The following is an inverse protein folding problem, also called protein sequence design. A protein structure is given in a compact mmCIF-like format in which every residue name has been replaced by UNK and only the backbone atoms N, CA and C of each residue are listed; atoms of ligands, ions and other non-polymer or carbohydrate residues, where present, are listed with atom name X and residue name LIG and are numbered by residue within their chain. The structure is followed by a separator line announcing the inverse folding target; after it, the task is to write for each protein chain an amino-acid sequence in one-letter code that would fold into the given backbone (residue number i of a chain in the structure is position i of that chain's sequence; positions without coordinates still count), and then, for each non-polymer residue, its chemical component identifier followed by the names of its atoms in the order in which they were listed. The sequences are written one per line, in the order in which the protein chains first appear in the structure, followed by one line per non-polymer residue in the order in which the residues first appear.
data_IF_190477764234
#
_entry.id   IF_190477764234
#
_cell.length_a   1.000
_cell.length_b   1.000
_cell.length_c   1.000
_cell.angle_alpha   90.00
_cell.angle_beta   90.00
_cell.angle_gamma   90.00
#
_symmetry.space_group_name_H-M   'P 1'
#
loop_
_entity.id
_entity.type
_entity.pdbx_description
1 polymer ?
#
# COMPACT_ATOMS: atom_id res chain seq x y z
N UNK A 1 5.27 10.93 -14.76
CA UNK A 1 5.80 10.58 -13.21
C UNK A 1 7.06 10.37 -13.65
N UNK A 2 7.96 11.37 -12.82
CA UNK A 2 9.37 10.78 -12.66
C UNK A 2 9.67 10.12 -11.11
N UNK A 3 10.34 8.46 -12.04
CA UNK A 3 10.99 7.54 -10.99
C UNK A 3 11.31 8.25 -9.86
N UNK A 4 11.10 7.90 -8.59
CA UNK A 4 12.09 8.23 -7.53
C UNK A 4 13.26 7.04 -7.20
N UNK A 5 13.98 7.51 -6.51
CA UNK A 5 15.15 6.63 -6.75
C UNK A 5 14.97 5.04 -5.80
N UNK A 6 14.02 5.31 -4.95
CA UNK A 6 13.58 4.34 -3.98
C UNK A 6 12.71 3.53 -4.63
N UNK A 7 11.75 3.60 -5.97
CA UNK A 7 11.32 2.90 -6.99
C UNK A 7 12.27 2.16 -8.06
N UNK A 8 13.64 2.06 -7.62
CA UNK A 8 14.86 1.52 -8.33
C UNK A 8 14.45 -0.34 -7.31
N UNK A 9 14.69 -0.24 -6.31
CA UNK A 9 14.03 -1.35 -5.07
C UNK A 9 13.25 -2.21 -6.04
N UNK A 10 11.99 -1.74 -7.00
CA UNK A 10 11.16 -2.55 -7.33
C UNK A 10 11.34 -3.56 -8.82
N UNK A 11 11.99 -2.87 -9.30
CA UNK A 11 12.53 -3.42 -10.27
C UNK A 11 14.12 -4.29 -10.64
N UNK A 12 15.01 -3.75 -9.20
CA UNK A 12 16.40 -4.21 -9.34
C UNK A 12 16.08 -5.75 -8.96
N UNK A 13 16.72 -6.86 -9.46
CA UNK A 13 16.48 -8.62 -9.02
C UNK A 13 16.69 -8.45 -7.46
N UNK A 14 15.84 -9.97 -7.50
CA UNK A 14 15.62 -10.08 -6.04
C UNK A 14 16.97 -10.58 -5.02
N UNK A 15 17.63 -11.07 -5.45
CA UNK A 15 19.29 -11.67 -4.87
C UNK A 15 20.24 -10.17 -4.41
N UNK A 16 19.51 -8.95 -5.50
CA UNK A 16 20.21 -7.55 -5.21
C UNK A 16 19.56 -6.43 -4.60
N UNK A 17 18.71 -6.78 -3.82
CA UNK A 17 17.81 -5.70 -2.92
C UNK A 17 18.74 -5.01 -1.79
N UNK A 18 19.76 -5.78 -0.76
CA UNK A 18 20.27 -5.64 0.14
C UNK A 18 21.29 -4.45 -0.41
N UNK A 19 21.94 -5.09 -1.81
CA UNK A 19 22.94 -4.25 -2.37
C UNK A 19 22.26 -2.50 -2.99
N UNK A 20 21.27 -3.27 -3.73
CA UNK A 20 20.34 -1.87 -3.72
C UNK A 20 19.83 -0.84 -2.88
N UNK A 21 19.49 -1.56 -1.58
CA UNK A 21 19.16 -1.00 -1.03
C UNK A 21 20.18 0.17 -0.43
N UNK A 22 21.55 -0.22 -0.38
CA UNK A 22 22.92 0.27 0.04
C UNK A 22 23.05 1.50 -1.11
N UNK A 23 22.84 1.15 -2.21
CA UNK A 23 22.79 2.34 -3.32
C UNK A 23 21.79 3.67 -2.78
N UNK A 24 20.45 3.05 -2.76
CA UNK A 24 19.57 3.56 -2.65
C UNK A 24 19.93 4.62 -1.50
N UNK A 25 20.30 4.01 -0.53
CA UNK A 25 20.67 4.90 0.63
C UNK A 25 21.98 6.11 0.42
N UNK A 26 22.79 5.86 0.04
CA UNK A 26 24.14 6.56 -1.47
C UNK A 26 23.36 7.63 -1.93
N UNK A 27 22.56 7.38 -3.25
CA UNK A 27 21.90 8.11 -3.96
C UNK A 27 20.89 9.11 -3.24
N UNK A 28 20.39 8.83 -2.47
CA UNK A 28 19.57 9.97 -1.56
C UNK A 28 20.11 10.93 -0.70
N UNK A 29 21.16 10.00 -0.38
CA UNK A 29 21.86 11.06 0.57
C UNK A 29 22.50 12.40 -0.53
N UNK A 30 23.71 11.57 -1.80
CA UNK A 30 23.95 12.67 -2.19
C UNK A 30 22.86 13.55 -3.41
N UNK A 31 21.99 13.68 -3.72
CA UNK A 31 20.85 14.41 -4.06
C UNK A 31 20.58 15.45 -2.75
N UNK A 32 20.28 14.88 -1.51
CA UNK A 32 19.91 16.05 -0.82
C UNK A 32 21.07 16.80 -0.63
N UNK A 33 22.46 16.34 -0.67
CA UNK A 33 23.64 17.37 -0.45
C UNK A 33 23.72 18.57 -1.72
N UNK A 34 23.48 17.74 -2.98
CA UNK A 34 23.29 18.38 -4.48
C UNK A 34 22.16 19.66 -4.09
N UNK A 35 21.02 19.52 -3.13
CA UNK A 35 19.80 20.27 -3.54
C UNK A 35 19.80 20.93 -2.22
N UNK A 36 20.85 21.13 -1.76
CA UNK A 36 21.20 21.67 -0.13
C UNK A 36 20.53 21.12 0.96
N UNK A 37 19.48 20.31 0.91
CA UNK A 37 18.93 19.67 1.85
C UNK A 37 19.04 19.06 2.68
N UNK A 38 19.02 19.53 4.13
CA UNK A 38 19.46 18.51 5.28
C UNK A 38 19.22 17.29 5.29
N UNK A 39 19.66 16.35 5.94
CA UNK A 39 19.60 14.84 5.32
C UNK A 39 19.28 14.22 7.03
N UNK A 40 18.53 14.47 7.20
CA UNK A 40 17.91 13.46 8.65
C UNK A 40 18.08 12.24 9.32
N UNK A 41 19.59 11.63 9.71
CA UNK A 41 19.77 10.49 9.98
C UNK A 41 18.98 9.98 10.87
N UNK A 42 18.01 10.14 11.53
CA UNK A 42 17.29 9.49 12.23
C UNK A 42 15.83 9.04 12.15
N UNK A 43 14.94 10.05 11.06
CA UNK A 43 14.22 9.45 10.35
C UNK A 43 14.15 8.95 9.40
N UNK A 44 15.12 8.89 8.40
CA UNK A 44 15.93 7.76 7.22
C UNK A 44 16.08 6.29 8.30
N UNK A 45 17.05 6.63 9.30
CA UNK A 45 16.97 4.88 10.12
C UNK A 45 15.16 4.31 10.73
N UNK A 46 14.24 5.38 10.99
CA UNK A 46 13.23 5.04 10.86
C UNK A 46 12.46 4.19 9.50
N UNK A 47 12.55 4.98 8.98
CA UNK A 47 11.90 4.44 7.76
C UNK A 47 12.83 3.01 6.76
N UNK A 48 14.11 3.12 7.19
CA UNK A 48 14.54 2.01 6.59
C UNK A 48 14.26 0.63 7.69
N UNK A 49 14.49 1.00 9.07
CA UNK A 49 13.62 0.14 9.73
C UNK A 49 12.31 -0.67 9.73
N UNK A 50 11.92 0.48 9.34
CA UNK A 50 10.21 0.12 8.91
C UNK A 50 9.59 -0.64 7.70
N UNK A 51 10.97 -0.37 6.20
CA UNK A 51 10.82 -0.71 5.16
C UNK A 51 11.34 -2.36 5.33
N UNK A 52 12.17 -2.34 5.98
CA UNK A 52 12.96 -4.03 6.10
C UNK A 52 11.73 -5.14 7.09
N UNK A 53 11.52 -4.72 8.18
CA UNK A 53 9.90 -5.46 8.59
C UNK A 53 9.18 -5.44 7.65
N UNK A 54 8.42 -4.68 7.25
CA UNK A 54 7.46 -4.22 6.15
C UNK A 54 7.39 -5.44 4.64
N UNK A 55 8.78 -4.63 4.08
CA UNK A 55 8.33 -5.35 2.79
C UNK A 55 9.58 -6.43 2.71
N UNK A 56 10.53 -6.67 3.60
CA UNK A 56 11.73 -7.65 3.31
C UNK A 56 11.04 -8.89 4.17
N UNK A 57 10.55 -8.59 5.57
CA UNK A 57 10.04 -9.58 6.31
C UNK A 57 8.95 -10.16 6.28
N UNK A 58 7.92 -8.94 6.39
CA UNK A 58 6.43 -9.35 6.76
C UNK A 58 5.90 -9.83 5.35
N UNK A 59 6.08 -8.72 3.97
CA UNK A 59 5.47 -9.69 3.23
C UNK A 59 6.54 -10.17 1.59
N UNK A 60 7.92 -9.80 2.27
CA UNK A 60 8.71 -10.52 1.51
C UNK A 60 8.91 -9.91 -0.33
N UNK A 61 10.15 -10.17 -0.38
CA UNK A 61 10.34 -9.16 -2.01
C UNK A 61 9.63 -9.72 -3.05
N UNK A 62 9.43 -10.99 -2.94
CA UNK A 62 8.96 -11.27 -4.24
C UNK A 62 7.18 -10.95 -4.69
N UNK A 63 6.58 -10.03 -3.64
CA UNK A 63 4.82 -10.08 -3.52
C UNK A 63 4.97 -8.48 -4.26
N UNK A 64 6.26 -7.98 -4.26
CA UNK A 64 5.64 -6.16 -4.87
C UNK A 64 7.37 -6.11 -5.58
N UNK A 65 8.29 -6.71 -5.66
CA UNK A 65 9.05 -6.65 -6.68
C UNK A 65 8.77 -7.25 -8.09
N UNK A 66 8.81 -6.71 -9.13
CA UNK A 66 8.48 -6.58 -10.60
C UNK A 66 9.53 -7.05 -11.29
N UNK A 67 10.70 -7.16 -10.98
CA UNK A 67 12.17 -7.81 -11.57
C UNK A 67 11.80 -8.73 -12.57
N UNK A 68 11.97 -8.92 -14.26
CA UNK A 68 11.78 -9.64 -14.18
C UNK A 68 10.35 -10.21 -15.32
N UNK A 69 9.34 -9.42 -14.62
CA UNK A 69 8.08 -9.11 -15.31
C UNK A 69 7.94 -8.42 -16.91
N UNK A 70 7.05 -8.94 -17.76
CA UNK A 70 7.34 -7.39 -18.98
C UNK A 70 6.76 -6.47 -18.83
N UNK A 71 7.22 -5.36 -19.33
CA UNK A 71 6.57 -4.20 -18.75
C UNK A 71 5.27 -3.91 -19.74
N UNK A 72 4.66 -4.44 -19.75
CA UNK A 72 2.95 -5.23 -19.95
C UNK A 72 2.37 -5.31 -18.28
N UNK A 73 2.83 -4.31 -17.60
CA UNK A 73 1.76 -4.07 -16.35
C UNK A 73 0.95 -3.42 -16.43
N UNK A 74 -0.33 -3.36 -17.10
CA UNK A 74 -1.36 -2.91 -16.81
C UNK A 74 -2.14 -2.48 -16.03
N UNK A 75 -2.52 -0.87 -15.30
CA UNK A 75 -2.73 -0.62 -14.47
C UNK A 75 -4.33 -1.00 -14.17
N UNK A 76 -4.28 -1.82 -13.39
CA UNK A 76 -5.78 -2.15 -12.89
C UNK A 76 -6.90 -1.48 -11.57
N UNK A 77 -7.68 -0.36 -11.86
CA UNK A 77 -8.65 0.33 -11.41
C UNK A 77 -8.57 -0.50 -10.31
N UNK A 78 -8.61 0.50 -8.84
CA UNK A 78 -8.57 -0.56 -7.99
C UNK A 78 -10.42 -0.85 -7.72
N UNK A 79 -10.51 -1.62 -7.18
CA UNK A 79 -12.04 -2.02 -7.13
C UNK A 79 -13.21 -2.49 -7.95
N UNK A 80 -13.17 -3.58 -8.82
CA UNK A 80 -14.54 -3.79 -9.51
C UNK A 80 -15.94 -3.52 -8.67
N UNK A 81 -16.26 -3.50 -7.18
CA UNK A 81 -17.43 -2.98 -7.15
C UNK A 81 -17.49 -1.74 -6.89
N UNK A 82 -16.39 -0.87 -6.55
CA UNK A 82 -16.47 0.44 -6.49
C UNK A 82 -16.78 1.50 -7.75
N UNK A 83 -16.27 0.73 -8.78
CA UNK A 83 -16.30 0.95 -10.73
C UNK A 83 -18.26 0.67 -10.59
N UNK A 84 -18.43 -0.34 -10.55
CA UNK A 84 -19.81 -0.82 -10.88
C UNK A 84 -20.34 0.22 -9.86
N UNK A 85 -20.44 0.25 -8.69
CA UNK A 85 -21.32 1.17 -7.84
C UNK A 85 -21.32 2.62 -8.58
N UNK A 86 -20.45 3.09 -9.07
CA UNK A 86 -20.48 4.67 -9.63
C UNK A 86 -20.57 4.48 -10.78
N UNK A 87 -20.79 3.75 -11.67
CA UNK A 87 -21.44 3.52 -13.19
C UNK A 87 -23.24 3.29 -12.11
N UNK A 88 -23.63 2.39 -11.58
CA UNK A 88 -25.25 2.14 -11.35
C UNK A 88 -25.46 3.33 -10.57
N UNK A 89 -24.99 4.31 -9.80
CA UNK A 89 -25.20 5.53 -9.60
C UNK A 89 -25.53 6.91 -10.03
N UNK A 90 -24.30 6.73 -11.62
CA UNK A 90 -24.68 7.54 -12.58
C UNK A 90 -25.91 7.34 -13.49
N UNK A 91 -26.47 6.57 -13.29
CA UNK A 91 -27.73 6.10 -13.98
C UNK A 91 -28.99 6.25 -13.50
N UNK A 92 -29.08 6.79 -12.00
CA UNK A 92 -30.20 7.30 -11.01
C UNK A 92 -30.20 9.06 -11.56
N UNK A 93 -31.14 9.68 -11.71
CA UNK A 93 -31.42 10.26 -12.00
C UNK A 93 -31.96 11.42 -10.34
N UNK A 94 -32.33 10.37 -9.73
CA UNK A 94 -32.66 10.84 -8.24
C UNK A 94 -31.79 9.98 -7.06
N UNK A 95 -31.34 10.64 -5.81
CA UNK A 95 -30.82 9.90 -4.83
C UNK A 95 -31.65 8.49 -4.46
N UNK A 96 -32.91 8.55 -4.24
CA UNK A 96 -34.23 7.58 -3.80
C UNK A 96 -35.05 7.34 -4.81
N UNK A 97 -34.40 6.36 -6.16
CA UNK A 97 -35.38 6.27 -7.32
C UNK A 97 -37.11 5.16 -7.08
N UNK A 98 -38.06 5.08 -7.36
CA UNK A 98 -38.96 3.49 -7.19
C UNK A 98 -38.22 2.86 -7.56
N UNK A 99 -39.00 1.46 -6.90
CA UNK A 99 -38.55 0.51 -6.95
C UNK A 99 -38.68 0.23 -8.44
N UNK A 100 -39.97 0.37 -9.00
CA UNK A 100 -40.23 0.54 -10.52
C UNK A 100 -38.88 0.47 -11.27
N UNK A 101 -38.50 1.98 -10.85
CA UNK A 101 -37.45 2.39 -11.76
C UNK A 101 -36.42 1.99 -11.19
N UNK A 102 -36.06 1.33 -10.30
CA UNK A 102 -34.62 0.61 -9.81
C UNK A 102 -34.34 -0.84 -10.61
N UNK A 103 -35.64 -1.00 -10.52
CA UNK A 103 -35.56 -2.34 -11.86
C UNK A 103 -35.10 -2.31 -12.73
N UNK A 104 -35.90 -1.72 -13.28
CA UNK A 104 -35.99 -0.90 -15.06
C UNK A 104 -34.54 -0.87 -15.36
N UNK A 105 -33.76 -0.19 -14.43
CA UNK A 105 -32.48 0.20 -14.49
C UNK A 105 -31.69 -0.70 -14.67
N UNK A 106 -31.29 -1.28 -13.52
CA UNK A 106 -30.72 -2.99 -13.45
C UNK A 106 -31.05 -3.63 -14.45
N UNK A 107 -32.44 -3.82 -15.48
CA UNK A 107 -32.91 -4.46 -16.12
C UNK A 107 -31.85 -3.89 -17.67
N UNK A 108 -31.98 -2.57 -18.19
CA UNK A 108 -31.48 -2.22 -18.70
C UNK A 108 -29.78 -2.44 -18.89
N UNK A 109 -29.23 -1.96 -17.57
CA UNK A 109 -27.80 -1.79 -17.08
C UNK A 109 -27.40 -3.35 -17.68
N UNK A 110 -28.15 -4.04 -17.00
CA UNK A 110 -27.72 -5.65 -17.54
C UNK A 110 -27.96 -6.75 -18.96
N UNK A 111 -28.81 -5.89 -19.76
CA UNK A 111 -29.05 -5.90 -21.14
C UNK A 111 -27.99 -5.25 -21.89
N UNK A 112 -27.57 -4.31 -21.33
CA UNK A 112 -26.51 -3.81 -22.38
C UNK A 112 -25.08 -4.36 -21.65
N UNK A 113 -24.76 -4.93 -20.82
CA UNK A 113 -23.50 -5.74 -20.09
C UNK A 113 -23.14 -7.23 -21.04
N UNK A 114 -24.54 -7.87 -21.06
CA UNK A 114 -24.14 -9.23 -21.68
C UNK A 114 -24.05 -9.04 -23.32
N UNK A 115 -24.85 -7.24 -23.98
CA UNK A 115 -24.85 -7.41 -25.18
C UNK A 115 -23.35 -6.91 -25.48
N UNK A 116 -22.87 -6.12 -25.05
CA UNK A 116 -21.48 -5.83 -24.44
C UNK A 116 -20.32 -6.92 -24.46
N UNK A 117 -20.66 -7.72 -23.67
CA UNK A 117 -19.83 -9.20 -23.73
C UNK A 117 -19.83 -10.35 -24.87
N UNK A 118 -21.17 -10.04 -25.58
CA UNK A 118 -21.19 -10.77 -26.83
C UNK A 118 -20.53 -10.01 -27.73
N UNK A 119 -20.16 -8.78 -27.82
CA UNK A 119 -20.02 -7.79 -29.13
C UNK A 119 -18.06 -7.99 -29.02
N UNK A 120 -17.73 -8.24 -27.84
CA UNK A 120 -16.13 -8.20 -27.35
C UNK A 120 -15.20 -9.58 -28.39
N UNK A 121 -15.79 -10.78 -28.29
CA UNK A 121 -15.53 -11.63 -28.97
C UNK A 121 -14.77 -11.32 -30.50
N UNK A 122 -16.72 -10.56 -31.05
CA UNK A 122 -16.89 -10.34 -32.12
C UNK A 122 -16.46 -8.85 -33.18
N UNK A 123 -15.12 -8.55 -32.37
CA UNK A 123 -13.92 -6.99 -32.51
C UNK A 123 -15.14 -5.83 -32.60
N UNK A 124 -16.95 -5.92 -32.08
CA UNK A 124 -17.85 -4.91 -32.46
C UNK A 124 -17.01 -3.89 -31.19
N UNK A 125 -16.78 -4.25 -30.05
CA UNK A 125 -16.41 -4.06 -28.49
C UNK A 125 -14.94 -3.52 -28.06
N UNK A 126 -14.41 -2.88 -28.61
CA UNK A 126 -12.54 -2.71 -27.53
C UNK A 126 -12.67 -2.74 -26.41
N UNK A 127 -12.10 -3.36 -26.07
CA UNK A 127 -11.65 -3.06 -24.64
C UNK A 127 -11.11 -1.66 -23.81
N UNK A 128 -11.45 -1.18 -23.15
CA UNK A 128 -11.17 0.49 -22.92
C UNK A 128 -9.28 -0.02 -22.67
N UNK A 129 -8.53 1.15 -23.13
CA UNK A 129 -7.11 1.35 -23.46
C UNK A 129 -6.98 1.35 -21.56
N UNK A 130 -6.29 0.44 -21.63
CA UNK A 130 -5.77 0.74 -20.23
C UNK A 130 -4.05 1.13 -20.27
N UNK A 131 -4.12 2.13 -19.17
CA UNK A 131 -2.32 3.15 -18.85
C UNK A 131 -2.08 1.73 -18.73
N UNK A 132 -0.71 1.76 -19.66
CA UNK A 132 0.51 0.84 -19.06
C UNK A 132 1.64 1.65 -18.03
N UNK A 133 1.71 0.70 -17.07
CA UNK A 133 2.51 1.42 -16.33
C UNK A 133 3.84 1.51 -16.90
N UNK A 134 4.50 2.50 -16.65
CA UNK A 134 6.11 2.34 -17.07
C UNK A 134 7.08 2.17 -15.70
N UNK A 135 7.61 0.75 -15.56
CA UNK A 135 8.43 0.59 -14.77
C UNK A 135 9.98 2.20 -14.53
N UNK A 136 10.37 1.72 -13.74
CA UNK A 136 11.79 2.56 -13.73
C UNK A 136 12.90 1.32 -14.41
N UNK A 137 13.40 1.61 -15.13
CA UNK A 137 14.69 1.13 -15.58
C UNK A 137 15.66 0.46 -15.02
N UNK A 138 16.07 -0.53 -14.32
CA UNK A 138 16.90 -1.34 -13.91
C UNK A 138 18.42 -0.06 -13.74
N UNK A 139 19.36 -0.49 -12.79
CA UNK A 139 20.49 0.62 -12.92
C UNK A 139 21.68 -0.89 -12.41
N UNK A 140 22.68 -1.06 -13.35
CA UNK A 140 23.75 -1.45 -12.91
C UNK A 140 24.18 -0.56 -11.26
N UNK A 141 23.79 -1.77 -10.42
CA UNK A 141 24.42 -1.52 -9.32
C UNK A 141 26.10 -2.57 -8.79
N UNK A 142 26.73 -0.71 -8.63
CA UNK A 142 27.63 -1.60 -8.20
C UNK A 142 28.15 -2.35 -7.32
N UNK A 143 29.70 -3.36 -7.40
CA UNK A 143 29.48 -4.43 -6.15
C UNK A 143 30.25 -3.60 -4.89
N UNK A 144 30.72 -2.52 -4.95
CA UNK A 144 32.17 -2.10 -4.30
C UNK A 144 30.96 -0.75 -3.11
N UNK A 145 29.93 -0.99 -2.90
CA UNK A 145 29.01 -0.04 -2.47
C UNK A 145 29.32 -0.01 -0.78
N UNK A 146 30.07 0.93 -0.08
CA UNK A 146 30.96 1.76 1.16
C UNK A 146 29.43 1.44 1.52
N UNK A 147 29.48 0.51 3.07
CA UNK A 147 28.52 -0.28 3.82
C UNK A 147 28.37 1.04 4.87
N UNK A 148 27.92 2.39 4.55
CA UNK A 148 27.85 3.28 5.77
C UNK A 148 26.84 3.21 6.81
N UNK A 149 27.16 2.14 7.47
CA UNK A 149 25.87 1.31 7.93
C UNK A 149 25.50 2.45 9.25
N UNK A 150 24.26 3.56 9.46
CA UNK A 150 23.72 3.99 10.42
C UNK A 150 23.58 3.09 11.55
N UNK A 151 24.14 2.79 11.99
CA UNK A 151 24.45 0.98 12.93
C UNK A 151 23.14 0.92 13.47
N UNK A 152 22.51 -0.79 12.61
CA UNK A 152 21.55 -1.17 12.82
C UNK A 152 21.41 -2.16 14.51
N UNK A 153 22.05 -1.37 15.26
CA UNK A 153 21.47 -1.86 17.06
C UNK A 153 20.25 -1.91 17.27
N UNK A 154 19.96 -2.72 17.52
CA UNK A 154 18.38 -3.05 17.97
C UNK A 154 18.04 -2.39 19.26
N UNK A 155 17.15 -1.78 19.21
CA UNK A 155 17.18 -0.86 21.23
C UNK A 155 15.69 -2.27 21.72
N UNK A 156 16.66 -2.79 22.16
CA UNK A 156 15.92 -4.14 23.26
C UNK A 156 15.22 -2.96 23.81
N UNK A 157 13.59 -3.25 23.59
CA UNK A 157 12.77 -2.82 24.76
C UNK A 157 12.60 -3.27 25.90
N UNK A 158 13.21 -2.58 26.67
CA UNK A 158 12.71 -2.66 27.96
C UNK A 158 11.74 -2.80 28.08
N UNK A 159 11.35 -4.05 28.15
CA UNK A 159 10.05 -4.30 28.87
C UNK A 159 9.83 -3.99 30.46
N UNK A 160 9.46 -2.77 31.25
CA UNK A 160 8.62 -2.60 32.49
C UNK A 160 8.01 -3.27 32.47
N UNK A 161 8.24 -4.38 33.00
CA UNK A 161 7.14 -5.12 33.27
C UNK A 161 7.55 -4.40 35.35
N UNK A 162 6.41 -3.47 35.55
CA UNK A 162 6.02 -3.44 36.72
C UNK A 162 4.55 -3.78 37.08
N UNK A 163 5.28 -5.34 37.54
CA UNK A 163 3.78 -6.27 38.49
C UNK A 163 4.81 -5.89 40.25
N UNK A 164 4.22 -5.11 40.68
CA UNK A 164 4.27 -5.62 42.20
C UNK A 164 2.93 -5.71 42.75
N UNK A 165 1.96 -6.88 43.19
CA UNK A 165 0.85 -7.06 43.75
C UNK A 165 1.03 -6.59 45.28
N UNK A 166 0.53 -5.61 46.29
CA UNK A 166 -0.11 -6.75 47.03
C UNK A 166 -1.61 -5.97 47.72
N UNK A 167 -2.21 -6.79 48.33
CA UNK A 167 -3.65 -6.15 48.77
C UNK A 167 -3.34 -5.97 50.70
N UNK A 168 -4.22 -4.96 50.93
CA UNK A 168 -5.13 -5.52 51.88
C UNK A 168 -6.07 -5.04 52.45
N UNK A 169 -7.45 -5.18 52.42
CA UNK A 169 -8.81 -5.07 53.16
C UNK A 169 -8.64 -4.05 54.29
N UNK A 170 -9.64 -3.32 54.18
CA UNK A 170 -10.90 -2.87 55.43
C UNK A 170 -12.13 -2.38 55.01
N UNK A 171 -13.06 -3.39 55.28
CA UNK A 171 -14.41 -3.54 55.68
C UNK A 171 -15.04 -2.17 56.31
N UNK A 172 -16.01 -1.62 56.34
CA UNK A 172 -17.45 -2.08 56.90
C UNK A 172 -18.83 -0.73 56.38
N UNK A 173 -19.61 -1.38 56.40
CA UNK A 173 -21.32 -0.95 56.37
C UNK A 173 -21.43 0.59 56.04
N UNK A 174 -22.47 0.79 56.35
CA UNK A 174 -24.03 0.57 56.02
C UNK A 174 -25.31 1.38 54.86
N UNK A 175 -26.28 0.55 54.80
CA UNK A 175 -27.42 1.26 54.61
C UNK A 175 -27.97 2.21 54.03
N UNK A 176 -29.46 1.94 53.08
CA UNK A 176 -30.40 2.96 52.92
C UNK A 176 -30.90 3.23 51.48
N UNK A 177 -31.63 2.36 50.98
CA UNK A 177 -32.68 2.68 50.68
C UNK A 177 -33.46 3.12 49.11
N UNK A 178 -33.77 1.84 48.71
CA UNK A 178 -35.10 2.18 47.56
C UNK A 178 -35.14 3.22 46.77
N UNK A 179 -35.54 3.49 45.50
CA UNK A 179 -36.62 3.96 44.85
C UNK A 179 -36.94 3.45 43.77
N UNK A 180 -37.95 2.39 42.83
CA UNK A 180 -38.24 2.79 41.81
C UNK A 180 -39.40 3.57 41.39
N UNK A 181 -39.53 3.85 40.18
CA UNK A 181 -40.91 4.41 39.04
C UNK A 181 -40.01 4.03 37.55
#
# INVERSE_FOLDING_TARGET
MISGVLDMLTVVEHSLIERGTKWVKREIRERCSAAGIAYSKAKWRGFWGYFRRTWVEQYGVKVWNVAGLDNELIARPNNPLGRFNRELNSRFLSPRPSMATFVGVIKTLSSEYVQRLADVPRGRVRHAPRERIQLPVPIGIPEDIADDSDSDEPLALKHASDSSLDEESNDDEEEGTSFSV
#
